data_IF_436361820845
#
_entry.id   IF_436361820845
#
_cell.length_a   1.000
_cell.length_b   1.000
_cell.length_c   1.000
_cell.angle_alpha   90.00
_cell.angle_beta   90.00
_cell.angle_gamma   90.00
#
_symmetry.space_group_name_H-M   'P 1'
#
loop_
_entity.id
_entity.type
_entity.pdbx_description
1 polymer ?
#
# COMPACT_ATOMS: atom_id res chain seq x y z
N UNK A 1 4.34 16.78 -2.66
CA UNK A 1 3.33 16.28 -4.25
C UNK A 1 4.73 16.63 -4.61
N UNK A 2 4.86 18.06 -5.40
CA UNK A 2 6.60 17.75 -6.16
C UNK A 2 7.31 17.11 -6.34
N UNK A 3 8.07 17.13 -4.67
CA UNK A 3 9.25 16.23 -4.61
C UNK A 3 9.03 15.14 -5.33
N UNK A 4 7.80 14.37 -4.28
CA UNK A 4 7.79 12.96 -4.49
C UNK A 4 7.66 12.73 -6.09
N UNK A 5 7.01 13.08 -7.10
CA UNK A 5 6.64 13.18 -8.32
C UNK A 5 8.16 13.48 -9.35
N UNK A 6 8.98 14.29 -8.57
CA UNK A 6 10.11 14.90 -9.00
C UNK A 6 11.51 13.98 -8.87
N UNK A 7 11.13 12.81 -8.18
CA UNK A 7 12.27 11.89 -7.54
C UNK A 7 13.15 12.43 -6.71
N UNK A 8 12.56 13.54 -5.47
CA UNK A 8 13.52 13.86 -4.77
C UNK A 8 13.34 13.80 -3.07
N UNK A 9 12.14 12.28 -3.33
CA UNK A 9 12.19 11.96 -1.83
C UNK A 9 12.85 10.70 -1.43
N UNK A 10 13.14 10.24 -0.36
CA UNK A 10 13.48 8.50 -0.21
C UNK A 10 13.31 7.65 -0.90
N UNK A 11 14.17 6.82 -1.51
CA UNK A 11 13.99 5.48 -2.10
C UNK A 11 13.09 5.74 -3.52
N UNK A 12 13.15 7.05 -4.08
CA UNK A 12 12.55 7.30 -5.54
C UNK A 12 14.25 6.96 -5.95
N UNK A 13 13.44 6.25 -8.14
CA UNK A 13 11.62 6.78 -7.95
C UNK A 13 10.73 5.93 -7.98
N UNK A 14 9.72 6.17 -7.23
CA UNK A 14 8.78 5.32 -6.55
C UNK A 14 8.61 4.27 -7.99
N UNK A 15 8.27 4.73 -9.24
CA UNK A 15 7.89 3.76 -10.15
C UNK A 15 9.03 2.47 -10.54
N UNK A 16 9.99 2.83 -10.47
CA UNK A 16 11.20 1.98 -10.34
C UNK A 16 11.11 1.06 -9.84
N UNK A 17 11.06 1.36 -8.38
CA UNK A 17 11.26 0.30 -7.28
C UNK A 17 10.15 -0.79 -7.26
N UNK A 18 8.98 -0.17 -7.85
CA UNK A 18 7.68 -0.89 -7.80
C UNK A 18 7.88 -1.95 -9.48
N UNK A 19 8.23 -1.28 -10.35
CA UNK A 19 8.77 -1.86 -12.24
C UNK A 19 9.65 -3.44 -11.39
N UNK A 20 11.18 -2.92 -10.67
CA UNK A 20 11.69 -4.45 -10.39
C UNK A 20 11.05 -4.73 -9.51
N UNK A 21 9.86 -4.84 -8.43
CA UNK A 21 9.29 -5.90 -8.05
C UNK A 21 8.17 -6.83 -9.03
N UNK A 22 7.69 -5.62 -10.08
CA UNK A 22 6.74 -6.38 -10.52
C UNK A 22 7.51 -6.88 -11.59
N UNK A 23 8.38 -6.92 -12.28
CA UNK A 23 9.52 -8.09 -13.14
C UNK A 23 9.55 -9.34 -12.40
N UNK A 24 9.95 -9.38 -11.47
CA UNK A 24 10.43 -10.52 -10.41
C UNK A 24 8.59 -11.22 -9.87
N UNK A 25 7.75 -10.24 -10.33
CA UNK A 25 6.43 -11.10 -9.65
C UNK A 25 5.44 -12.68 -9.87
N UNK A 26 6.68 -13.22 -10.75
CA UNK A 26 6.11 -14.77 -11.51
C UNK A 26 7.71 -15.43 -10.59
N UNK A 27 8.70 -15.00 -9.62
CA UNK A 27 9.61 -15.97 -9.72
C UNK A 27 9.18 -16.77 -7.82
N UNK A 28 9.38 -17.91 -7.88
CA UNK A 28 8.20 -18.81 -6.80
C UNK A 28 8.51 -18.41 -5.61
N UNK A 29 9.84 -17.82 -5.39
CA UNK A 29 10.42 -16.73 -3.88
C UNK A 29 9.72 -15.30 -3.83
N UNK A 30 8.92 -14.72 -4.91
CA UNK A 30 8.12 -13.34 -4.95
C UNK A 30 6.49 -13.59 -4.58
N UNK A 31 6.33 -12.74 -3.82
CA UNK A 31 4.80 -12.74 -3.46
C UNK A 31 4.23 -11.35 -3.82
N UNK A 32 3.92 -10.35 -4.87
CA UNK A 32 3.84 -9.09 -5.12
C UNK A 32 2.47 -9.22 -4.37
N UNK A 33 1.52 -8.23 -3.91
CA UNK A 33 0.59 -8.19 -3.21
C UNK A 33 0.62 -6.31 -3.52
N UNK A 34 -0.67 -6.21 -3.65
CA UNK A 34 -1.59 -4.76 -3.18
C UNK A 34 -2.64 -4.37 -2.15
N UNK A 35 -1.51 -2.89 -1.51
CA UNK A 35 -2.32 -2.59 -0.62
C UNK A 35 -3.87 -2.61 -0.50
N UNK A 36 -4.65 -1.99 -2.28
CA UNK A 36 -5.86 -2.10 -1.97
C UNK A 36 -6.55 -3.32 -2.18
N UNK A 37 -6.08 -4.88 -2.38
CA UNK A 37 -6.02 -6.02 -2.32
C UNK A 37 -6.80 -6.69 -0.71
N UNK A 38 -5.69 -5.77 -0.06
CA UNK A 38 -5.60 -6.12 1.62
C UNK A 38 -6.77 -5.27 2.02
N UNK A 39 -7.15 -4.48 2.02
CA UNK A 39 -8.54 -2.94 1.97
C UNK A 39 -9.91 -4.35 1.56
N UNK A 40 -9.23 -4.94 0.46
CA UNK A 40 -11.01 -5.09 -0.28
C UNK A 40 -11.27 -6.40 0.33
N UNK A 41 -10.27 -7.45 0.38
CA UNK A 41 -10.78 -8.97 1.09
C UNK A 41 -8.81 -9.05 2.11
N UNK A 42 -9.30 -8.81 2.70
CA UNK A 42 -8.24 -9.28 4.10
C UNK A 42 -8.20 -10.94 3.96
N UNK A 43 -9.01 -11.31 3.94
CA UNK A 43 -8.96 -12.48 4.27
C UNK A 43 -8.59 -13.96 2.96
N UNK A 44 -9.32 -13.22 2.50
CA UNK A 44 -8.17 -13.98 0.58
C UNK A 44 -6.87 -13.77 0.39
N UNK A 45 -5.97 -12.48 0.71
CA UNK A 45 -5.22 -11.91 0.60
C UNK A 45 -4.24 -12.77 1.74
N UNK A 46 -4.84 -13.36 3.12
CA UNK A 46 -4.15 -13.65 4.48
C UNK A 46 -3.64 -15.35 3.70
N UNK A 47 -4.98 -15.90 3.11
CA UNK A 47 -4.67 -16.97 3.03
C UNK A 47 -3.80 -17.49 1.84
N UNK A 48 -3.66 -16.47 0.84
CA UNK A 48 -3.09 -15.97 -0.51
C UNK A 48 -1.05 -16.49 0.29
N UNK A 49 -1.26 -15.13 1.36
CA UNK A 49 0.42 -15.21 1.68
C UNK A 49 0.64 -16.40 2.53
N UNK A 50 -0.39 -17.33 3.28
CA UNK A 50 -0.04 -18.73 4.00
C UNK A 50 0.19 -19.81 2.92
N UNK A 51 -0.48 -19.43 2.00
CA UNK A 51 0.10 -20.45 0.93
C UNK A 51 1.19 -20.11 0.09
N UNK A 52 1.99 -19.16 -0.07
CA UNK A 52 2.53 -18.77 -0.40
C UNK A 52 3.97 -19.43 0.66
N UNK A 53 3.72 -19.22 1.70
CA UNK A 53 5.02 -19.71 3.04
C UNK A 53 4.68 -20.52 3.11
N UNK A 54 4.14 -22.07 2.62
CA UNK A 54 3.77 -23.25 2.70
C UNK A 54 3.72 -23.87 3.65
N UNK A 55 1.95 -22.37 4.16
CA UNK A 55 1.48 -22.83 5.75
C UNK A 55 0.33 -22.88 5.35
N UNK A 56 -0.50 -23.90 6.33
CA UNK A 56 -1.62 -24.25 6.63
C UNK A 56 -2.65 -23.53 7.94
N UNK A 57 -3.39 -22.98 8.31
CA UNK A 57 -4.03 -22.54 9.22
C UNK A 57 -5.76 -23.21 9.18
N UNK A 58 -6.53 -23.28 10.43
CA UNK A 58 -7.88 -23.64 10.41
C UNK A 58 -8.27 -21.98 10.39
N UNK A 59 -9.60 -21.99 9.91
CA UNK A 59 -10.64 -21.58 10.14
C UNK A 59 -11.18 -20.79 10.93
N UNK A 60 -10.83 -21.02 12.75
CA UNK A 60 -10.58 -20.26 13.89
C UNK A 60 -9.03 -19.36 13.87
N UNK A 61 -7.66 -19.89 13.49
CA UNK A 61 -6.77 -19.06 13.37
C UNK A 61 -6.79 -18.26 12.36
N UNK A 62 -7.48 -18.23 11.65
CA UNK A 62 -7.48 -17.26 10.38
C UNK A 62 -8.58 -16.39 10.98
N UNK A 63 -9.46 -16.62 11.73
CA UNK A 63 -10.76 -15.64 12.12
C UNK A 63 -10.06 -14.84 13.21
N UNK A 64 -9.14 -15.34 14.28
CA UNK A 64 -8.60 -14.73 15.34
C UNK A 64 -7.38 -13.85 14.66
N UNK A 65 -6.43 -14.29 13.40
CA UNK A 65 -5.53 -13.38 12.47
C UNK A 65 -6.28 -12.11 11.83
N UNK A 66 -7.67 -12.62 11.59
CA UNK A 66 -8.07 -11.17 10.51
C UNK A 66 -8.40 -9.95 11.94
N UNK A 67 -9.04 -10.94 13.02
CA UNK A 67 -9.23 -9.91 13.94
C UNK A 67 -8.70 -9.18 14.47
N UNK A 68 -7.33 -9.37 14.90
CA UNK A 68 -6.22 -8.97 15.53
C UNK A 68 -5.60 -8.21 14.40
N UNK A 69 -5.88 -7.91 13.03
CA UNK A 69 -5.88 -7.50 11.90
C UNK A 69 -6.54 -6.11 11.38
N UNK A 70 -7.51 -6.24 12.22
CA UNK A 70 -8.90 -5.10 12.14
C UNK A 70 -8.01 -3.81 12.19
N UNK A 71 -8.61 -2.76 11.44
CA UNK A 71 -7.60 -1.57 11.63
C UNK A 71 -7.46 -1.13 12.91
N UNK A 72 -9.05 -1.15 13.32
CA UNK A 72 -9.60 -0.16 15.27
C UNK A 72 -8.17 -1.19 16.25
N UNK A 73 -7.98 -2.09 15.78
CA UNK A 73 -7.33 -3.13 16.73
C UNK A 73 -5.74 -3.28 16.80
N UNK A 74 -5.31 -2.90 15.50
CA UNK A 74 -3.98 -2.83 14.65
C UNK A 74 -3.64 -1.84 15.17
N UNK A 75 -4.05 -0.69 14.99
CA UNK A 75 -3.60 1.11 15.51
C UNK A 75 -3.88 1.04 16.76
N UNK A 76 -4.23 -0.05 17.39
CA UNK A 76 -4.23 0.51 19.24
C UNK A 76 -2.77 -0.82 19.34
N UNK A 77 -2.32 -1.45 18.81
CA UNK A 77 -1.17 -2.31 19.00
C UNK A 77 -0.15 -1.65 19.56
N UNK A 78 0.33 -1.45 20.05
CA UNK A 78 1.48 -0.65 20.42
C UNK A 78 3.04 -1.87 20.09
N UNK A 79 2.79 -2.60 20.03
CA UNK A 79 4.15 -3.89 19.33
C UNK A 79 3.77 -3.69 17.86
N UNK A 80 3.36 -2.60 17.09
CA UNK A 80 3.37 -2.34 15.84
C UNK A 80 3.69 -1.08 15.84
N UNK A 81 3.44 -0.18 16.60
CA UNK A 81 3.42 1.23 16.38
C UNK A 81 4.91 1.49 16.86
N UNK A 82 5.30 2.86 16.16
CA UNK A 82 6.36 3.32 16.35
C UNK A 82 7.05 4.08 17.58
N UNK A 83 5.93 3.83 18.14
CA UNK A 83 5.95 5.26 19.67
C UNK A 83 7.43 5.00 20.22
N UNK A 84 8.13 4.03 20.26
CA UNK A 84 9.68 3.65 20.77
C UNK A 84 10.73 4.96 20.20
N UNK A 85 10.19 5.07 18.70
CA UNK A 85 10.93 6.27 18.03
C UNK A 85 10.22 7.59 18.41
N UNK A 86 9.53 7.78 18.85
CA UNK A 86 8.91 8.69 19.52
C UNK A 86 9.50 9.35 21.18
N UNK A 87 9.71 8.24 21.82
CA UNK A 87 10.15 8.70 23.05
C UNK A 87 11.69 8.56 22.91
N UNK A 88 12.40 8.27 21.91
CA UNK A 88 13.92 8.57 21.30
C UNK A 88 14.28 9.72 21.12
N UNK A 89 13.08 10.45 20.58
CA UNK A 89 13.31 12.02 20.22
C UNK A 89 13.32 11.94 18.46
N UNK A 90 13.30 10.71 18.04
CA UNK A 90 13.48 10.32 16.46
C UNK A 90 12.68 10.63 15.30
N UNK A 91 11.18 10.87 16.36
CA UNK A 91 10.15 11.34 15.23
C UNK A 91 9.65 12.30 16.20
N UNK A 92 8.93 13.08 15.36
CA UNK A 92 7.97 14.20 16.00
C UNK A 92 7.29 13.89 17.11
N UNK A 93 6.80 14.26 18.56
CA UNK A 93 6.05 13.62 19.36
C UNK A 93 4.45 14.02 18.85
N UNK A 94 4.10 15.78 18.42
CA UNK A 94 3.43 15.81 17.88
C UNK A 94 3.13 15.34 16.73
N UNK A 95 3.89 14.76 15.99
CA UNK A 95 3.70 14.14 14.87
C UNK A 95 2.38 12.80 14.77
N UNK A 96 1.73 12.84 13.57
CA UNK A 96 0.43 12.16 13.61
C UNK A 96 1.00 10.55 14.17
N UNK A 97 -0.14 9.62 14.28
CA UNK A 97 -0.28 8.13 14.52
C UNK A 97 0.51 7.64 13.00
N UNK A 98 1.63 6.87 13.54
CA UNK A 98 1.55 6.19 12.68
C UNK A 98 1.12 5.02 11.50
N UNK A 99 -0.27 4.55 12.52
CA UNK A 99 -1.28 3.78 11.59
C UNK A 99 -2.50 5.28 11.64
N UNK A 100 -2.56 5.87 10.76
CA UNK A 100 -3.21 7.02 10.52
C UNK A 100 -5.01 6.76 9.85
N UNK A 101 -5.25 6.67 8.94
CA UNK A 101 -6.13 6.05 8.27
C UNK A 101 -6.63 4.78 7.84
N UNK A 102 -6.39 4.19 7.32
CA UNK A 102 -6.77 2.74 6.72
C UNK A 102 -7.57 2.62 5.79
N UNK A 103 -7.30 4.04 4.81
CA UNK A 103 -8.44 3.67 4.00
C UNK A 103 -7.72 4.09 2.26
N UNK A 104 -8.24 3.56 1.22
CA UNK A 104 -7.84 3.70 0.34
C UNK A 104 -8.50 4.83 -0.25
N UNK A 105 -7.75 5.80 -1.78
CA UNK A 105 -8.44 6.92 -2.27
C UNK A 105 -8.66 7.64 -1.97
N UNK A 106 -8.54 8.07 -0.20
CA UNK A 106 -8.08 9.23 0.13
C UNK A 106 -7.48 10.96 -0.17
N UNK A 107 -7.07 10.30 -1.32
CA UNK A 107 -5.65 11.47 -2.14
C UNK A 107 -6.31 12.60 -2.96
N UNK A 108 -7.51 11.81 -3.50
CA UNK A 108 -8.73 12.93 -3.71
C UNK A 108 -9.35 13.83 -2.96
N UNK A 109 -9.04 13.81 -2.03
CA UNK A 109 -10.02 14.69 -0.91
C UNK A 109 -8.63 16.02 -0.47
N UNK A 110 -7.49 15.56 -0.94
CA UNK A 110 -5.94 16.57 -0.53
C UNK A 110 -5.79 16.87 -1.81
N UNK A 111 -6.28 16.46 -2.90
CA UNK A 111 -5.45 17.00 -3.83
C UNK A 111 -6.13 18.08 -5.02
N UNK A 112 -6.06 19.37 -5.56
CA UNK A 112 -7.35 20.12 -6.50
C UNK A 112 -6.78 19.26 -7.65
N UNK A 113 -7.69 20.09 -9.19
CA UNK A 113 -7.64 19.15 -10.18
C UNK A 113 -6.95 19.34 -10.81
N UNK A 114 -6.07 20.28 -10.80
CA UNK A 114 -4.40 20.44 -11.68
C UNK A 114 -3.35 19.32 -11.20
N UNK A 115 -3.40 19.22 -9.40
CA UNK A 115 -2.75 18.20 -9.18
C UNK A 115 -3.21 16.64 -9.24
N UNK A 116 -4.75 16.51 -9.68
CA UNK A 116 -4.98 15.29 -9.89
C UNK A 116 -4.80 15.05 -11.15
N UNK A 117 -4.60 15.92 -12.20
CA UNK A 117 -4.42 15.78 -13.90
C UNK A 117 -3.24 15.30 -14.16
N UNK A 118 -1.93 15.94 -13.05
CA UNK A 118 -0.60 15.89 -13.44
C UNK A 118 -0.37 14.40 -13.30
N UNK A 119 -1.08 13.95 -11.60
CA UNK A 119 -0.86 12.89 -11.34
C UNK A 119 -1.47 11.33 -11.98
N UNK A 120 -2.48 11.87 -12.94
CA UNK A 120 -2.54 10.74 -13.58
C UNK A 120 -2.42 10.86 -15.06
N UNK A 121 -1.48 11.82 -15.66
CA UNK A 121 -0.52 11.50 -16.44
C UNK A 121 1.01 11.08 -16.14
N UNK A 122 1.35 11.29 -15.19
CA UNK A 122 2.40 10.86 -14.18
C UNK A 122 2.58 9.59 -14.09
N UNK A 123 1.07 8.82 -13.85
CA UNK A 123 1.08 7.25 -13.67
C UNK A 123 0.71 6.64 -14.79
N UNK A 124 -0.06 7.04 -16.14
CA UNK A 124 -0.18 7.13 -17.41
C UNK A 124 1.24 6.82 -18.06
N UNK A 125 1.83 7.66 -17.92
CA UNK A 125 3.36 7.70 -18.82
C UNK A 125 4.82 6.95 -18.02
N UNK A 126 4.27 6.65 -16.59
CA UNK A 126 5.18 5.38 -15.90
C UNK A 126 4.89 3.69 -16.28
N UNK A 127 3.31 3.26 -16.52
CA UNK A 127 2.90 2.86 -16.67
C UNK A 127 2.74 2.44 -18.46
N UNK A 128 2.58 3.42 -19.47
CA UNK A 128 2.67 3.00 -20.67
C UNK A 128 2.58 1.44 -21.00
N UNK A 129 4.29 0.99 -21.02
CA UNK A 129 4.45 -0.06 -21.88
C UNK A 129 4.72 -1.62 -20.67
N UNK A 130 3.82 -1.38 -19.29
CA UNK A 130 3.45 -2.23 -18.41
C UNK A 130 2.21 -2.69 -18.55
N UNK A 131 2.03 -4.36 -18.25
CA UNK A 131 0.54 -4.99 -17.98
C UNK A 131 0.04 -4.75 -16.19
N UNK A 132 0.90 -3.80 -15.60
CA UNK A 132 0.93 -3.78 -14.28
C UNK A 132 -0.20 -2.70 -14.25
N UNK A 133 -1.43 -2.45 -13.68
CA UNK A 133 -2.63 -2.52 -13.30
C UNK A 133 -2.70 -1.71 -11.50
N UNK A 134 -2.72 -1.02 -11.47
CA UNK A 134 -3.03 -0.59 -9.43
C UNK A 134 -4.51 -0.67 -9.41
N UNK A 135 -4.89 -1.54 -8.51
CA UNK A 135 -6.37 -1.78 -8.54
C UNK A 135 -6.96 -1.12 -7.63
N UNK A 136 -7.04 0.24 -7.63
CA UNK A 136 -7.77 1.33 -7.13
C UNK A 136 -8.56 1.69 -8.05
N UNK A 137 -9.64 1.84 -7.43
CA UNK A 137 -11.06 2.72 -8.25
C UNK A 137 -10.49 3.93 -9.24
N UNK A 138 -9.86 3.29 -10.31
CA UNK A 138 -9.81 4.71 -11.66
C UNK A 138 -10.61 4.34 -12.38
N UNK A 139 -11.90 5.00 -12.68
CA UNK A 139 -12.54 5.33 -13.76
C UNK A 139 -11.68 6.03 -14.64
N UNK A 140 -10.54 5.36 -15.64
CA UNK A 140 -9.97 6.03 -16.51
C UNK A 140 -10.94 6.33 -17.74
N UNK A 141 -11.56 7.55 -17.83
CA UNK A 141 -11.79 7.81 -19.02
C UNK A 141 -11.13 7.91 -20.16
N UNK A 142 -10.77 6.34 -20.51
CA UNK A 142 -9.66 6.67 -21.84
C UNK A 142 -10.89 6.29 -22.74
N UNK A 143 -10.97 7.09 -23.35
CA UNK A 143 -11.42 7.08 -25.09
C UNK A 143 -10.49 6.56 -25.74
N UNK A 144 -11.42 5.05 -26.44
CA UNK A 144 -10.33 4.29 -27.11
C UNK A 144 -10.37 5.28 -28.47
#
# INVERSE_FOLDING_TARGET
>A
HELFINNLETWAPFFDHVKEAWYQRNHPNMLFLFYEELSKDLGSVARRVAGFLGKQYTDEQYARLLDHLKFDNFQKNTAVDITDLKKFGLLDSKGQNFIRKGKTGAWRDNFDEEMIQRTEQWMADNLRDMDLRFQCNWEFNVEK
#
